data_IF_431766920127
#
_entry.id   IF_431766920127
#
_cell.length_a   1.000
_cell.length_b   1.000
_cell.length_c   1.000
_cell.angle_alpha   90.00
_cell.angle_beta   90.00
_cell.angle_gamma   90.00
#
_symmetry.space_group_name_H-M   'P 1'
#
loop_
_entity.id
_entity.type
_entity.pdbx_description
1 polymer ?
#
# COMPACT_ATOMS: atom_id res chain seq x y z
N UNK A 1 8.14 24.14 27.63
CA UNK A 1 7.59 23.49 28.75
C UNK A 1 7.46 22.26 28.43
N UNK A 2 8.58 21.35 29.03
CA UNK A 2 8.46 20.26 29.35
C UNK A 2 7.10 19.14 29.59
N UNK A 3 7.09 18.01 28.63
CA UNK A 3 5.95 17.54 29.31
C UNK A 3 6.46 15.85 29.94
N UNK A 4 6.03 15.84 31.07
CA UNK A 4 6.12 14.50 31.90
C UNK A 4 4.95 13.41 31.92
N UNK A 5 5.14 12.36 31.16
CA UNK A 5 3.56 11.49 31.35
C UNK A 5 4.25 9.85 32.77
N UNK A 6 3.13 10.64 32.96
CA UNK A 6 2.80 9.32 34.22
C UNK A 6 2.95 7.99 33.58
N UNK A 7 3.80 6.87 34.11
CA UNK A 7 3.43 5.63 33.63
C UNK A 7 3.03 4.93 34.22
N UNK A 8 1.77 5.34 34.91
CA UNK A 8 0.88 4.23 35.54
C UNK A 8 -0.32 4.44 35.00
N UNK A 9 -0.96 5.88 34.69
CA UNK A 9 -2.27 6.07 34.07
C UNK A 9 -2.25 7.38 32.86
N UNK A 10 -0.93 7.41 32.60
CA UNK A 10 -0.96 7.94 31.20
C UNK A 10 -1.73 9.85 31.04
N UNK A 11 -1.54 10.07 32.62
CA UNK A 11 -1.63 11.74 32.37
C UNK A 11 -0.24 12.07 32.23
N UNK A 12 -0.38 13.71 31.32
CA UNK A 12 0.75 14.23 31.13
C UNK A 12 0.27 15.67 32.25
N UNK A 13 1.87 15.56 32.43
CA UNK A 13 1.58 17.09 33.28
C UNK A 13 2.66 18.64 32.25
N UNK A 14 2.74 19.08 32.36
CA UNK A 14 3.66 20.09 31.19
C UNK A 14 4.17 21.49 32.24
N UNK A 15 5.01 21.04 32.89
CA UNK A 15 5.83 22.19 33.38
C UNK A 15 8.24 21.73 33.44
N UNK A 16 8.06 22.48 34.23
CA UNK A 16 9.66 22.47 34.38
C UNK A 16 10.26 21.22 35.12
N UNK A 17 9.50 20.44 36.03
CA UNK A 17 9.72 19.60 36.88
C UNK A 17 8.22 18.30 36.64
N UNK A 18 8.65 17.07 36.76
CA UNK A 18 7.19 16.40 37.48
C UNK A 18 6.41 16.65 39.03
N UNK A 19 5.08 16.58 38.85
CA UNK A 19 4.78 16.83 40.51
C UNK A 19 4.60 15.90 40.95
N UNK A 20 4.74 16.09 42.31
CA UNK A 20 5.35 15.65 43.49
C UNK A 20 4.85 14.09 43.99
N UNK A 21 3.19 14.43 43.20
CA UNK A 21 1.80 13.20 42.92
C UNK A 21 1.60 13.12 41.60
N UNK A 22 0.53 12.05 40.70
CA UNK A 22 0.20 12.25 40.17
C UNK A 22 -1.46 12.68 40.70
N UNK A 23 -2.08 14.04 39.95
CA UNK A 23 -3.25 14.25 40.22
C UNK A 23 -4.15 13.23 39.60
N UNK A 24 -4.13 12.05 39.32
CA UNK A 24 -5.27 11.48 38.71
C UNK A 24 -5.04 10.18 39.21
N UNK A 25 -3.81 9.56 39.33
CA UNK A 25 -3.53 8.15 40.16
C UNK A 25 -2.44 8.20 41.62
N UNK A 26 -2.49 8.99 41.63
CA UNK A 26 -1.44 10.01 42.78
C UNK A 26 -0.17 8.39 43.32
N UNK A 27 0.02 8.61 41.82
CA UNK A 27 1.90 8.02 41.81
C UNK A 27 3.03 8.71 42.17
N UNK A 28 4.06 8.55 42.82
CA UNK A 28 4.84 9.31 42.96
C UNK A 28 5.47 9.80 41.58
N UNK A 29 6.16 11.27 41.49
CA UNK A 29 7.40 11.73 40.80
C UNK A 29 8.19 10.47 40.19
N UNK A 30 8.69 9.94 40.93
CA UNK A 30 9.45 8.77 40.26
C UNK A 30 8.76 8.12 39.01
N UNK A 31 7.50 7.90 39.43
CA UNK A 31 6.30 7.13 38.23
C UNK A 31 6.22 7.91 36.50
N UNK A 32 6.94 9.61 36.48
CA UNK A 32 6.22 10.36 35.85
C UNK A 32 8.12 9.80 34.64
N UNK A 33 7.95 9.45 33.49
CA UNK A 33 8.85 10.21 32.42
C UNK A 33 8.70 11.52 31.51
N UNK A 34 10.09 11.99 31.66
CA UNK A 34 9.87 13.13 30.93
C UNK A 34 9.82 12.64 29.09
N UNK A 35 8.98 13.43 28.24
CA UNK A 35 8.94 13.15 27.31
C UNK A 35 9.54 14.65 26.86
N UNK A 36 10.84 13.85 25.97
CA UNK A 36 11.84 14.09 25.02
C UNK A 36 10.84 14.79 23.74
N UNK A 37 10.75 16.35 24.02
CA UNK A 37 10.33 17.31 22.65
C UNK A 37 11.06 17.03 21.58
N UNK A 38 11.14 15.72 21.03
CA UNK A 38 11.92 14.99 19.53
C UNK A 38 11.08 14.15 19.09
N UNK A 39 11.64 13.93 17.85
CA UNK A 39 10.64 12.78 17.15
C UNK A 39 10.81 11.23 17.88
N UNK A 40 9.36 11.01 17.84
CA UNK A 40 8.85 9.65 18.74
C UNK A 40 10.13 8.69 18.04
N UNK A 41 11.00 8.04 19.00
CA UNK A 41 11.86 6.91 18.57
C UNK A 41 10.57 5.62 19.00
N UNK A 42 10.72 5.02 17.75
CA UNK A 42 10.16 3.98 17.64
C UNK A 42 10.69 2.60 17.93
N UNK A 43 10.31 1.51 18.88
CA UNK A 43 10.91 0.60 18.73
C UNK A 43 11.83 -0.63 18.16
N UNK A 44 10.64 -0.69 16.89
CA UNK A 44 11.20 -1.30 15.70
C UNK A 44 10.31 -0.33 14.65
N UNK A 45 11.68 -0.18 13.17
CA UNK A 45 11.34 0.73 12.32
C UNK A 45 10.66 -0.55 10.95
N UNK A 46 9.53 0.01 10.70
CA UNK A 46 9.40 -0.69 9.30
C UNK A 46 10.17 -0.28 8.21
N UNK A 47 10.66 -1.29 7.61
CA UNK A 47 11.70 -0.96 6.13
C UNK A 47 11.19 -1.79 5.05
N UNK A 48 11.16 -0.58 4.23
CA UNK A 48 11.08 -1.00 2.47
C UNK A 48 12.81 -1.60 1.86
N UNK A 49 12.80 -3.10 1.25
CA UNK A 49 13.80 -3.22 0.95
C UNK A 49 14.71 -3.84 1.64
N UNK A 50 14.23 -5.08 2.43
CA UNK A 50 15.01 -5.64 3.37
C UNK A 50 16.32 -6.68 2.68
N UNK A 51 16.06 -6.78 1.70
CA UNK A 51 16.69 -8.15 1.07
C UNK A 51 18.37 -7.19 0.40
N UNK A 52 18.85 -6.37 0.50
CA UNK A 52 20.14 -6.14 0.17
C UNK A 52 21.42 -6.84 0.93
N UNK A 53 22.16 -7.14 0.18
CA UNK A 53 23.14 -8.16 0.70
C UNK A 53 22.89 -10.01 1.17
N UNK A 54 21.08 -10.03 0.96
CA UNK A 54 20.58 -11.57 0.58
C UNK A 54 21.16 -12.56 -0.67
N UNK A 55 21.13 -13.66 0.07
CA UNK A 55 21.48 -14.62 -0.94
C UNK A 55 20.73 -14.58 -2.14
N UNK A 56 21.31 -14.61 -3.55
CA UNK A 56 20.45 -14.54 -4.89
C UNK A 56 19.15 -15.05 -5.11
N UNK A 57 19.50 -16.38 -4.60
CA UNK A 57 18.20 -17.47 -4.70
C UNK A 57 17.13 -17.03 -3.93
N UNK A 58 16.99 -16.68 -2.87
CA UNK A 58 16.31 -16.26 -1.77
C UNK A 58 15.71 -14.92 -2.37
N UNK A 59 16.31 -14.12 -2.95
CA UNK A 59 15.84 -12.44 -3.52
C UNK A 59 15.16 -12.98 -4.80
N UNK A 60 15.14 -14.06 -5.61
CA UNK A 60 14.79 -14.97 -6.91
C UNK A 60 13.36 -15.26 -6.58
N UNK A 61 13.36 -16.19 -5.52
CA UNK A 61 12.41 -16.58 -4.65
C UNK A 61 10.71 -15.29 -4.82
N UNK A 62 11.28 -14.74 -3.67
CA UNK A 62 10.33 -13.70 -3.21
C UNK A 62 10.07 -12.72 -4.54
N UNK A 63 10.60 -12.21 -5.39
CA UNK A 63 10.41 -11.86 -6.95
C UNK A 63 9.45 -13.15 -7.55
N UNK A 64 9.50 -14.15 -7.25
CA UNK A 64 8.88 -15.13 -8.43
C UNK A 64 7.49 -15.36 -7.75
N UNK A 65 7.73 -15.09 -6.26
CA UNK A 65 6.55 -15.09 -5.13
C UNK A 65 5.60 -13.97 -5.14
N UNK A 66 6.04 -12.70 -5.18
CA UNK A 66 5.49 -11.26 -5.73
C UNK A 66 4.78 -11.51 -7.36
N UNK A 67 5.35 -12.06 -8.32
CA UNK A 67 4.52 -12.16 -9.45
C UNK A 67 3.25 -12.96 -9.69
N UNK A 68 3.67 -14.56 -8.50
CA UNK A 68 2.73 -15.57 -8.33
C UNK A 68 1.67 -14.80 -7.99
N UNK A 69 1.91 -14.38 -6.78
CA UNK A 69 0.67 -13.88 -5.57
C UNK A 69 0.05 -12.66 -7.03
N UNK A 70 0.20 -11.78 -7.41
CA UNK A 70 -0.03 -10.54 -8.40
C UNK A 70 -1.26 -11.04 -9.21
N UNK A 71 -0.47 -12.46 -10.16
CA UNK A 71 -1.66 -13.28 -11.01
C UNK A 71 -2.70 -13.77 -10.69
N UNK A 72 -2.55 -14.30 -8.93
CA UNK A 72 -3.64 -15.03 -8.34
C UNK A 72 -4.51 -13.97 -7.86
N UNK A 73 -4.32 -12.64 -8.02
CA UNK A 73 -5.40 -11.81 -7.78
C UNK A 73 -6.32 -11.51 -8.62
N UNK A 74 -5.95 -11.71 -9.77
CA UNK A 74 -6.74 -11.51 -11.21
C UNK A 74 -7.29 -13.08 -11.54
N UNK A 75 -6.68 -13.88 -10.96
CA UNK A 75 -7.12 -15.11 -11.59
C UNK A 75 -8.41 -15.22 -10.57
N UNK A 76 -8.34 -15.29 -9.73
CA UNK A 76 -9.65 -15.73 -8.07
C UNK A 76 -10.59 -14.69 -8.69
N UNK A 77 -10.40 -13.52 -9.17
CA UNK A 77 -11.54 -12.21 -9.19
C UNK A 77 -12.12 -12.78 -10.51
N UNK A 78 -11.38 -13.51 -11.37
CA UNK A 78 -12.24 -13.64 -12.60
C UNK A 78 -12.88 -15.49 -12.10
N UNK A 79 -12.24 -15.64 -11.62
CA UNK A 79 -12.90 -17.27 -10.86
C UNK A 79 -14.41 -16.88 -10.47
N UNK A 80 -14.15 -15.81 -9.93
CA UNK A 80 -15.28 -15.09 -8.54
C UNK A 80 -16.69 -15.06 -9.90
N UNK A 81 -16.38 -14.49 -10.86
CA UNK A 81 -16.93 -13.57 -11.78
C UNK A 81 -17.70 -15.01 -13.06
N UNK A 82 -17.24 -15.98 -13.14
CA UNK A 82 -17.13 -17.14 -13.28
C UNK A 82 -18.33 -17.55 -13.04
N UNK A 83 -17.83 -18.11 -11.32
CA UNK A 83 -18.98 -18.93 -10.11
C UNK A 83 -20.18 -17.87 -10.12
N UNK A 84 -20.45 -16.51 -9.97
CA UNK A 84 -21.34 -15.96 -10.06
C UNK A 84 -22.42 -15.80 -10.96
N UNK A 85 -22.00 -16.28 -12.74
CA UNK A 85 -22.48 -16.26 -13.94
C UNK A 85 -23.20 -18.06 -13.89
N UNK A 86 -22.66 -18.58 -12.87
CA UNK A 86 -23.18 -20.23 -12.63
C UNK A 86 -24.24 -20.63 -11.86
N UNK A 87 -24.38 -19.62 -10.91
CA UNK A 87 -25.34 -19.57 -9.92
C UNK A 87 -25.03 -19.77 -8.58
N UNK A 88 -23.17 -20.20 -8.19
CA UNK A 88 -22.86 -20.22 -7.13
C UNK A 88 -22.27 -18.96 -6.13
N UNK A 89 -22.81 -18.32 -5.58
CA UNK A 89 -22.15 -17.24 -4.70
C UNK A 89 -21.34 -17.26 -3.61
N UNK A 90 -21.98 -18.28 -3.11
CA UNK A 90 -20.91 -19.34 -1.81
C UNK A 90 -19.75 -19.44 -2.32
N UNK A 91 -19.28 -19.50 -3.70
CA UNK A 91 -17.64 -19.71 -4.50
C UNK A 91 -17.40 -18.67 -4.97
N UNK A 92 -18.01 -17.72 -5.21
CA UNK A 92 -17.86 -16.83 -6.17
C UNK A 92 -17.57 -15.45 -4.73
N UNK A 93 -18.12 -16.10 -3.44
CA UNK A 93 -17.62 -14.84 -2.38
C UNK A 93 -16.19 -15.60 -1.94
N UNK A 94 -15.90 -16.69 -1.58
CA UNK A 94 -14.51 -17.30 -1.44
C UNK A 94 -13.14 -17.41 -2.08
N UNK A 95 -14.01 -16.88 -3.20
CA UNK A 95 -12.68 -16.46 -4.67
C UNK A 95 -12.13 -14.92 -4.23
N UNK A 96 -13.19 -14.38 -4.31
CA UNK A 96 -13.05 -12.68 -3.47
C UNK A 96 -12.11 -12.83 -2.54
N UNK A 97 -12.81 -13.37 -1.24
CA UNK A 97 -12.00 -13.22 -0.69
C UNK A 97 -10.15 -13.45 -0.29
N UNK A 98 -9.94 -14.86 -1.15
CA UNK A 98 -8.85 -15.47 -1.37
C UNK A 98 -8.23 -14.59 -2.23
N UNK A 99 -8.70 -14.00 -3.44
CA UNK A 99 -7.77 -12.48 -4.24
C UNK A 99 -7.28 -11.28 -3.57
N UNK A 100 -8.19 -11.12 -1.96
CA UNK A 100 -7.61 -10.18 -0.81
C UNK A 100 -6.56 -10.35 -0.10
N UNK A 101 -6.46 -11.63 0.37
CA UNK A 101 -5.28 -12.31 0.97
C UNK A 101 -4.33 -12.42 -0.39
N UNK A 102 -4.50 -12.48 -1.28
CA UNK A 102 -2.95 -12.89 -2.31
C UNK A 102 -2.76 -11.24 -2.15
N UNK A 103 -3.46 -10.50 -2.50
CA UNK A 103 -2.98 -8.78 -2.45
C UNK A 103 -2.33 -8.82 -1.52
N UNK A 104 -2.61 -8.84 -0.10
CA UNK A 104 -1.78 -8.70 1.35
C UNK A 104 -0.06 -9.59 1.04
N UNK A 105 -0.45 -10.58 0.67
CA UNK A 105 0.76 -11.49 0.55
C UNK A 105 1.78 -10.72 -0.94
N UNK A 106 1.38 -10.34 -1.78
CA UNK A 106 1.91 -9.48 -2.76
C UNK A 106 2.59 -8.22 -2.59
N UNK A 107 1.49 -7.73 -1.54
CA UNK A 107 2.15 -6.49 -0.64
C UNK A 107 3.53 -6.45 0.21
N UNK A 108 3.76 -7.57 0.72
CA UNK A 108 4.38 -8.03 1.84
C UNK A 108 5.43 -8.59 0.86
N UNK A 109 5.73 -9.23 -0.01
CA UNK A 109 6.74 -9.61 -0.77
C UNK A 109 7.17 -7.98 -1.69
N UNK A 110 6.18 -7.35 -1.81
CA UNK A 110 6.64 -5.65 -2.71
C UNK A 110 7.67 -4.75 -1.68
N UNK A 111 7.24 -5.42 -0.40
CA UNK A 111 7.73 -4.29 0.84
C UNK A 111 9.33 -4.99 1.14
N UNK A 112 9.29 -6.10 0.88
CA UNK A 112 10.31 -6.51 1.65
C UNK A 112 11.33 -6.64 0.44
N UNK A 113 11.40 -6.63 -0.93
CA UNK A 113 11.54 -6.34 -2.04
C UNK A 113 12.07 -5.13 -2.44
N UNK A 114 11.73 -3.62 -2.03
CA UNK A 114 11.93 -2.16 -1.84
C UNK A 114 11.89 -2.22 -3.81
N UNK A 115 11.39 -2.85 -4.92
CA UNK A 115 11.69 -2.71 -6.41
C UNK A 115 10.65 -1.80 -7.08
N UNK A 116 9.29 -2.35 -6.00
CA UNK A 116 8.14 -1.66 -6.98
C UNK A 116 7.22 -0.57 -5.84
N UNK A 117 8.32 -0.48 -5.02
CA UNK A 117 7.19 0.58 -4.06
C UNK A 117 8.75 1.31 -3.33
N UNK A 118 8.65 2.47 -2.99
CA UNK A 118 10.15 3.05 -2.38
C UNK A 118 9.53 3.36 -0.63
N UNK A 119 10.02 3.89 -0.04
CA UNK A 119 9.61 4.79 1.48
C UNK A 119 9.58 6.04 1.42
N UNK A 120 9.01 6.89 0.29
CA UNK A 120 9.24 8.33 0.29
C UNK A 120 7.52 8.09 -0.73
N UNK A 121 6.53 8.26 -0.30
CA UNK A 121 4.95 8.37 -0.84
C UNK A 121 4.76 9.56 -2.17
N UNK A 122 5.57 10.41 -1.66
CA UNK A 122 5.56 11.60 -3.24
C UNK A 122 6.37 10.53 -4.18
N UNK A 123 7.39 10.35 -4.29
CA UNK A 123 8.38 9.59 -5.03
C UNK A 123 7.24 7.83 -5.93
N UNK A 124 6.36 7.45 -4.68
CA UNK A 124 5.77 6.61 -5.57
C UNK A 124 4.49 7.08 -6.07
N UNK A 125 3.85 8.12 -5.29
CA UNK A 125 2.98 8.70 -6.49
C UNK A 125 3.32 9.03 -7.92
N UNK A 126 4.70 9.71 -7.87
CA UNK A 126 5.51 10.10 -9.52
C UNK A 126 6.02 8.92 -9.92
N UNK A 127 6.12 8.01 -9.68
CA UNK A 127 6.51 6.86 -10.61
C UNK A 127 5.10 5.85 -11.10
N UNK A 128 4.15 6.28 -9.99
CA UNK A 128 2.41 5.39 -10.42
C UNK A 128 2.34 6.40 -11.85
N UNK A 129 2.06 7.76 -11.29
CA UNK A 129 1.13 8.97 -12.15
C UNK A 129 2.05 8.73 -13.79
N UNK A 130 2.95 8.53 -13.74
CA UNK A 130 4.29 8.37 -15.46
C UNK A 130 3.78 6.64 -15.60
N UNK A 131 3.79 6.10 -15.09
CA UNK A 131 3.30 4.21 -15.27
C UNK A 131 1.99 4.67 -16.04
N UNK A 132 0.96 5.03 -15.08
CA UNK A 132 -0.34 4.77 -15.67
C UNK A 132 -0.83 5.67 -17.41
N UNK A 133 0.01 6.77 -16.60
CA UNK A 133 0.05 7.28 -18.78
C UNK A 133 1.06 6.02 -19.73
N UNK A 134 1.82 5.39 -19.11
CA UNK A 134 2.06 4.65 -20.48
C UNK A 134 1.26 3.02 -20.24
N UNK A 135 0.36 2.90 -19.53
CA UNK A 135 -0.57 1.75 -19.62
C UNK A 135 -1.55 2.20 -20.47
N UNK A 136 -2.32 3.80 -20.06
CA UNK A 136 -3.18 4.07 -21.03
C UNK A 136 -2.93 4.02 -22.50
N UNK A 137 -1.21 4.61 -23.00
CA UNK A 137 -1.04 4.03 -24.22
C UNK A 137 -1.06 3.34 -24.90
N UNK A 138 -0.31 2.52 -24.29
CA UNK A 138 -0.18 0.31 -24.52
C UNK A 138 -1.52 -0.09 -24.65
N UNK A 139 -2.48 0.34 -23.88
CA UNK A 139 -3.91 -0.35 -24.32
C UNK A 139 -4.54 0.52 -25.31
N UNK A 140 -4.37 1.95 -25.58
CA UNK A 140 -5.19 2.23 -26.92
C UNK A 140 -4.17 1.66 -28.12
N UNK A 141 -3.41 1.64 -27.79
CA UNK A 141 -2.42 1.05 -29.20
C UNK A 141 -3.09 -0.64 -29.14
N UNK A 142 -3.27 -1.39 -28.10
CA UNK A 142 -3.84 -2.71 -28.33
C UNK A 142 -5.10 -2.18 -29.00
N UNK A 143 -6.10 -1.66 -28.04
CA UNK A 143 -7.30 -1.65 -28.71
C UNK A 143 -7.66 -1.55 -30.28
N UNK A 144 -6.74 -0.05 -31.11
CA UNK A 144 -6.75 -0.04 -32.24
C UNK A 144 -6.63 -0.99 -33.14
N UNK A 145 -5.50 -1.69 -32.56
CA UNK A 145 -5.16 -3.18 -33.11
C UNK A 145 -6.38 -4.33 -33.05
N UNK A 146 -6.67 -4.46 -31.73
CA UNK A 146 -7.62 -5.41 -31.83
C UNK A 146 -9.00 -5.02 -33.14
N UNK A 147 -9.62 -3.57 -32.91
CA UNK A 147 -10.44 -3.34 -34.02
C UNK A 147 -10.06 -3.59 -35.29
N UNK A 148 -8.85 -3.06 -35.47
CA UNK A 148 -8.21 -3.13 -37.16
C UNK A 148 -8.22 -4.79 -37.68
N UNK A 149 -8.76 -5.58 -36.66
CA UNK A 149 -8.49 -6.86 -36.99
C UNK A 149 -9.92 -7.16 -36.85
N UNK A 150 -11.04 -7.18 -36.68
CA UNK A 150 -12.22 -7.25 -36.06
C UNK A 150 -12.38 -8.11 -35.13
N UNK A 151 -12.00 -7.63 -33.54
CA UNK A 151 -11.95 -7.96 -32.68
C UNK A 151 -12.71 -7.19 -32.00
N UNK A 152 -14.11 -6.64 -32.29
CA UNK A 152 -14.44 -5.41 -31.41
C UNK A 152 -14.76 -5.40 -30.31
N UNK A 153 -15.82 -6.64 -29.77
CA UNK A 153 -15.70 -6.96 -28.34
C UNK A 153 -13.95 -6.75 -27.39
N UNK A 154 -13.01 -7.17 -28.08
CA UNK A 154 -11.59 -7.03 -27.21
C UNK A 154 -11.33 -5.31 -27.16
N UNK A 155 -11.47 -4.82 -28.44
CA UNK A 155 -11.37 -3.42 -29.00
C UNK A 155 -12.14 -2.47 -27.72
N UNK A 156 -13.27 -3.18 -27.18
CA UNK A 156 -14.39 -2.04 -26.51
C UNK A 156 -13.56 -2.09 -24.97
N UNK A 157 -13.20 -3.47 -24.72
CA UNK A 157 -12.70 -3.67 -23.32
C UNK A 157 -11.83 -3.40 -23.08
N UNK A 158 -10.67 -3.46 -23.63
CA UNK A 158 -9.51 -2.73 -23.54
C UNK A 158 -9.30 -1.38 -23.46
N UNK A 159 -10.39 -0.66 -24.46
CA UNK A 159 -10.26 0.83 -24.52
C UNK A 159 -10.71 1.24 -23.34
N UNK A 160 -12.31 0.74 -22.70
CA UNK A 160 -12.56 0.91 -21.67
C UNK A 160 -11.36 0.87 -20.35
N UNK A 161 -10.81 -0.10 -20.15
CA UNK A 161 -9.27 -0.16 -19.00
C UNK A 161 -8.48 1.21 -19.48
N UNK A 162 -8.25 1.56 -21.10
CA UNK A 162 -7.41 2.44 -21.14
C UNK A 162 -8.38 3.88 -20.45
N UNK A 163 -9.20 4.35 -20.55
CA UNK A 163 -9.61 5.23 -19.72
C UNK A 163 -9.46 5.26 -18.20
N UNK A 164 -9.50 3.99 -17.57
CA UNK A 164 -9.58 3.60 -16.25
C UNK A 164 -7.81 3.94 -15.83
N UNK A 165 -7.45 3.76 -16.92
CA UNK A 165 -5.34 4.04 -16.55
C UNK A 165 -5.47 5.74 -16.54
N UNK A 166 -6.28 6.57 -17.76
CA UNK A 166 -6.41 8.01 -17.55
C UNK A 166 -6.74 8.47 -16.61
N UNK A 167 -7.95 8.05 -15.85
CA UNK A 167 -8.21 8.51 -14.64
C UNK A 167 -7.86 8.05 -13.33
N UNK A 168 -6.72 7.21 -13.36
CA UNK A 168 -5.71 6.57 -12.26
C UNK A 168 -4.56 7.83 -12.49
N UNK A 169 -4.02 7.90 -13.57
CA UNK A 169 -2.88 8.47 -13.48
C UNK A 169 -3.19 10.40 -13.34
N UNK A 170 -4.68 10.75 -13.78
CA UNK A 170 -4.85 11.76 -13.47
C UNK A 170 -5.52 12.22 -11.56
N UNK A 171 -5.61 11.11 -11.18
CA UNK A 171 -5.93 10.87 -9.48
C UNK A 171 -4.68 11.09 -8.33
N UNK A 172 -3.77 10.25 -9.48
CA UNK A 172 -2.34 10.51 -8.29
C UNK A 172 -1.54 11.97 -9.01
N UNK A 173 -1.61 12.61 -10.00
CA UNK A 173 -1.09 13.90 -10.49
C UNK A 173 -2.22 15.06 -9.42
N UNK A 174 -3.36 14.77 -9.40
CA UNK A 174 -4.14 15.57 -8.37
C UNK A 174 -3.70 15.40 -6.88
N UNK A 175 -3.13 14.17 -6.55
CA UNK A 175 -3.16 13.90 -5.40
C UNK A 175 -1.17 14.06 -5.01
N UNK A 176 -0.38 14.72 -5.69
CA UNK A 176 0.77 15.08 -6.16
C UNK A 176 1.02 16.74 -6.16
N UNK A 177 0.08 16.84 -6.62
CA UNK A 177 -0.73 18.37 -6.32
C UNK A 177 -0.48 19.49 -5.35
N UNK A 178 -1.92 18.66 -4.60
CA UNK A 178 -2.29 18.88 -3.33
C UNK A 178 -1.32 18.49 -2.16
N UNK A 179 -0.65 17.76 -2.11
CA UNK A 179 0.16 17.20 -0.98
C UNK A 179 1.43 17.31 -0.59
N UNK A 180 2.36 17.82 -2.05
CA UNK A 180 3.61 18.00 -2.55
C UNK A 180 3.46 19.01 -3.44
N UNK A 181 2.92 19.67 -4.32
CA UNK A 181 3.22 21.23 -4.75
C UNK A 181 3.17 22.28 -4.27
N UNK A 182 3.83 23.12 -4.70
CA UNK A 182 4.05 24.65 -3.65
C UNK A 182 2.61 25.31 -4.52
#
# INVERSE_FOLDING_TARGET
MAKFVCGVCGYVHEGSEAPANCPQCKAPAAKFVKQETGEVKWAIEHKIGSVEGMDPEVVAGLRANFNGECCEVGMYLAMSRQAERQGYPEIAEAYKRYAFEEAEHAAKFAELLGEVVTPCTKKNLELRSEAEGGACCGKLDLAKRARALGYDDIADTVFEMAKDEARHGAGFTGLLKRFFGK
#
